data_IF_037437146857
#
_entry.id   IF_037437146857
#
_cell.length_a   1.000
_cell.length_b   1.000
_cell.length_c   1.000
_cell.angle_alpha   90.00
_cell.angle_beta   90.00
_cell.angle_gamma   90.00
#
_symmetry.space_group_name_H-M   'P 1'
#
loop_
_entity.id
_entity.type
_entity.pdbx_description
1 polymer ?
#
# COMPACT_ATOMS: atom_id res chain seq x y z
N UNK A 1 -9.28 -22.17 31.76
CA UNK A 1 -8.23 -21.24 31.40
C UNK A 1 -7.79 -21.83 29.89
N UNK A 2 -7.96 -21.23 28.80
CA UNK A 2 -8.54 -21.63 27.14
C UNK A 2 -8.16 -20.18 26.56
N UNK A 3 -7.41 -20.38 25.58
CA UNK A 3 -6.02 -19.56 25.23
C UNK A 3 -6.51 -17.79 24.48
N UNK A 4 -6.15 -16.68 24.06
CA UNK A 4 -6.20 -15.93 23.39
C UNK A 4 -5.41 -16.11 22.45
N UNK A 5 -6.00 -17.05 21.38
CA UNK A 5 -5.40 -16.97 19.58
C UNK A 5 -5.15 -15.02 19.36
N UNK A 6 -3.99 -15.03 19.17
CA UNK A 6 -3.66 -14.10 18.74
C UNK A 6 -3.75 -13.61 17.00
N UNK A 7 -4.96 -12.78 16.69
CA UNK A 7 -5.08 -12.16 15.84
C UNK A 7 -3.70 -11.61 15.39
N UNK A 8 -2.73 -12.32 14.72
CA UNK A 8 -1.60 -11.18 13.99
C UNK A 8 -2.12 -10.95 13.02
N UNK A 9 -2.52 -9.49 13.25
CA UNK A 9 -3.15 -8.53 11.96
C UNK A 9 -2.18 -8.51 10.54
N UNK A 10 -1.83 -9.51 10.04
CA UNK A 10 -1.52 -9.36 8.57
C UNK A 10 -2.14 -8.62 7.60
N UNK A 11 -1.39 -7.83 7.18
CA UNK A 11 -1.84 -6.91 6.19
C UNK A 11 -1.90 -8.12 4.50
N UNK A 12 -3.37 -7.81 4.51
CA UNK A 12 -3.80 -8.91 3.30
C UNK A 12 -2.30 -8.90 2.64
N UNK A 13 -1.77 -10.05 2.25
CA UNK A 13 -1.05 -10.07 0.74
C UNK A 13 -1.46 -9.61 -0.11
N UNK A 14 -1.15 -8.55 -0.77
CA UNK A 14 -0.87 -8.24 -2.48
C UNK A 14 -0.59 -9.11 -3.27
N UNK A 15 -1.46 -9.52 -4.02
CA UNK A 15 -0.82 -11.00 -5.75
C UNK A 15 -0.18 -10.69 -6.18
N UNK A 16 1.37 -10.09 -6.12
CA UNK A 16 2.13 -10.59 -6.91
C UNK A 16 1.90 -11.76 -7.69
N UNK A 17 2.41 -11.29 -9.29
CA UNK A 17 1.60 -12.42 -10.41
C UNK A 17 3.18 -13.45 -10.38
N UNK A 18 3.04 -14.58 -10.37
CA UNK A 18 3.96 -15.79 -11.07
C UNK A 18 5.42 -15.10 -11.78
N UNK A 19 6.60 -14.79 -10.99
CA UNK A 19 7.68 -14.45 -12.11
C UNK A 19 8.42 -12.74 -11.72
N UNK A 20 7.70 -12.47 -10.75
CA UNK A 20 8.18 -10.77 -10.74
C UNK A 20 8.51 -10.69 -9.14
N UNK A 21 8.96 -9.73 -8.75
CA UNK A 21 9.02 -9.16 -7.71
C UNK A 21 8.10 -8.00 -7.35
N UNK A 22 7.47 -7.27 -6.35
CA UNK A 22 7.64 -6.43 -5.58
C UNK A 22 8.08 -5.29 -5.94
N UNK A 23 7.52 -4.42 -6.72
CA UNK A 23 8.69 -3.07 -6.57
C UNK A 23 9.08 -2.32 -5.57
N UNK A 24 7.44 -1.75 -5.12
CA UNK A 24 7.16 -0.60 -3.96
C UNK A 24 5.99 -0.31 -4.15
N UNK A 25 5.77 0.92 -2.92
CA UNK A 25 4.05 1.80 -3.17
C UNK A 25 4.79 2.98 -3.58
N UNK A 26 3.87 3.94 -4.23
CA UNK A 26 3.70 4.96 -4.93
C UNK A 26 2.59 5.34 -4.05
N UNK A 27 2.46 6.94 -3.70
CA UNK A 27 1.84 7.63 -3.10
C UNK A 27 1.00 8.84 -3.93
N UNK A 28 -0.11 8.68 -4.38
CA UNK A 28 -0.62 9.71 -5.21
C UNK A 28 -1.37 10.74 -4.46
N UNK A 29 -1.00 12.31 -4.71
CA UNK A 29 -1.97 13.04 -3.61
C UNK A 29 -2.54 13.42 -4.98
N UNK A 30 -4.28 13.60 -4.69
CA UNK A 30 -5.58 13.84 -5.18
C UNK A 30 -6.17 15.03 -4.70
N UNK A 31 -6.21 16.31 -5.26
CA UNK A 31 -6.75 17.67 -5.10
C UNK A 31 -8.26 17.41 -4.06
N UNK A 32 -8.83 16.33 -5.02
CA UNK A 32 -10.29 16.93 -4.20
C UNK A 32 -10.60 15.61 -3.42
N UNK A 33 -9.91 14.62 -3.06
CA UNK A 33 -10.20 13.04 -2.74
C UNK A 33 -8.48 12.88 -1.74
N UNK A 34 -9.13 11.91 -0.97
CA UNK A 34 -8.01 11.50 -0.07
C UNK A 34 -6.88 10.73 -0.81
N UNK A 35 -5.38 10.97 -0.80
CA UNK A 35 -4.65 10.17 -1.56
C UNK A 35 -4.75 9.13 -1.62
N UNK A 36 -4.24 8.44 -2.84
CA UNK A 36 -4.37 7.00 -3.16
C UNK A 36 -2.54 6.31 -2.71
N UNK A 37 -2.06 5.09 -2.37
CA UNK A 37 -1.66 4.08 -1.74
C UNK A 37 -1.71 2.91 -3.40
N UNK A 38 -0.79 2.87 -3.95
CA UNK A 38 -0.72 2.17 -5.15
C UNK A 38 0.46 1.11 -5.29
N UNK A 39 0.35 -0.14 -5.06
CA UNK A 39 0.91 -1.66 -4.85
C UNK A 39 1.77 -1.58 -6.24
N UNK A 40 2.70 -1.43 -6.60
CA UNK A 40 3.41 -1.74 -8.15
C UNK A 40 4.17 -2.92 -8.09
N UNK A 41 4.10 -3.76 -9.09
CA UNK A 41 4.91 -4.73 -9.79
C UNK A 41 6.02 -4.26 -10.74
N UNK A 42 7.45 -5.00 -10.15
CA UNK A 42 8.43 -4.84 -11.30
C UNK A 42 7.93 -4.50 -12.89
N UNK A 43 7.43 -5.30 -13.35
CA UNK A 43 6.95 -4.95 -14.97
C UNK A 43 6.10 -4.34 -15.18
N UNK A 44 5.67 -3.32 -14.03
CA UNK A 44 4.82 -1.65 -14.00
C UNK A 44 3.28 -1.72 -13.88
N UNK A 45 3.11 -3.27 -13.54
CA UNK A 45 1.78 -3.28 -13.24
C UNK A 45 0.94 -2.90 -11.90
N UNK A 46 -0.27 -2.17 -11.72
CA UNK A 46 -0.54 -1.90 -10.72
C UNK A 46 -1.43 -3.36 -10.16
N UNK A 47 -0.76 -3.37 -8.61
CA UNK A 47 -1.24 -4.95 -8.39
C UNK A 47 -2.18 -4.75 -7.62
N UNK A 48 -2.67 -3.71 -6.72
CA UNK A 48 -3.58 -3.35 -5.86
C UNK A 48 -3.68 -1.54 -5.47
N UNK A 49 -4.66 -1.10 -5.07
CA UNK A 49 -4.97 0.66 -4.76
C UNK A 49 -5.45 0.30 -3.48
N UNK A 50 -4.77 1.21 -2.43
CA UNK A 50 -5.94 1.79 -1.12
C UNK A 50 -6.16 3.13 -1.06
N UNK A 51 -6.68 3.44 -0.24
CA UNK A 51 -7.52 4.53 0.16
C UNK A 51 -5.86 5.07 1.21
N UNK A 52 -5.06 5.95 1.35
CA UNK A 52 -4.16 5.94 1.99
C UNK A 52 -4.28 6.94 3.17
N UNK A 53 -4.12 5.99 4.87
CA UNK A 53 -4.79 6.13 5.92
C UNK A 53 -3.53 7.01 6.24
N UNK A 54 -3.16 8.04 7.10
CA UNK A 54 -2.31 8.53 8.07
C UNK A 54 -2.49 8.57 9.42
N UNK A 55 -1.57 8.38 10.38
CA UNK A 55 -1.24 8.57 11.59
C UNK A 55 -0.08 9.44 12.23
N UNK A 56 0.01 9.75 13.02
CA UNK A 56 1.19 10.32 13.59
C UNK A 56 2.86 10.01 14.02
N UNK A 57 3.49 10.41 13.41
CA UNK A 57 4.79 9.52 13.42
C UNK A 57 5.62 9.35 14.86
N UNK A 58 5.29 7.94 15.21
CA UNK A 58 5.17 7.83 16.48
C UNK A 58 6.84 7.86 16.72
N UNK A 59 7.92 8.28 16.44
CA UNK A 59 9.17 8.87 16.35
C UNK A 59 9.52 10.04 16.34
N UNK A 60 8.62 11.13 16.24
CA UNK A 60 9.14 12.41 15.93
C UNK A 60 7.76 13.15 16.46
N UNK A 61 6.70 12.84 17.01
CA UNK A 61 5.43 13.59 17.45
C UNK A 61 5.15 14.50 16.95
N UNK A 62 5.16 14.82 15.75
CA UNK A 62 5.39 16.03 14.83
C UNK A 62 6.56 17.22 14.51
N UNK A 63 7.65 16.55 15.09
CA UNK A 63 8.52 17.15 15.10
C UNK A 63 10.01 16.87 13.83
N UNK A 64 9.64 16.51 13.01
CA UNK A 64 9.90 15.78 11.62
C UNK A 64 11.30 14.78 12.14
N UNK A 65 11.34 13.62 11.07
CA UNK A 65 12.02 12.94 11.18
C UNK A 65 12.97 11.97 9.89
N UNK A 66 13.52 11.51 9.56
CA UNK A 66 13.54 10.23 8.50
C UNK A 66 12.45 9.80 7.66
N UNK A 67 12.02 8.91 9.30
CA UNK A 67 10.86 8.04 9.03
C UNK A 67 9.71 8.34 8.13
N UNK A 68 9.65 9.44 8.61
CA UNK A 68 8.25 10.55 7.80
C UNK A 68 7.88 11.64 6.78
N UNK A 69 9.79 11.64 6.14
CA UNK A 69 9.95 12.47 5.43
C UNK A 69 9.84 14.05 5.81
N UNK A 70 10.54 14.47 7.07
CA UNK A 70 9.49 15.72 8.15
C UNK A 70 8.22 16.04 7.90
N UNK A 71 7.05 15.15 7.27
CA UNK A 71 6.09 15.79 7.44
C UNK A 71 5.28 15.57 8.89
N UNK A 72 5.64 14.66 9.95
CA UNK A 72 5.28 14.62 10.97
C UNK A 72 4.38 13.06 10.89
N UNK A 73 3.74 12.45 9.95
CA UNK A 73 2.76 11.65 9.73
C UNK A 73 3.35 10.49 8.70
N UNK A 74 3.01 9.01 8.78
CA UNK A 74 2.97 8.00 8.54
C UNK A 74 1.93 7.13 7.70
N UNK A 75 1.74 6.24 6.71
CA UNK A 75 0.85 5.83 6.19
C UNK A 75 0.79 4.40 7.60
N UNK A 76 -0.58 4.50 7.81
CA UNK A 76 -1.05 3.43 8.53
C UNK A 76 -1.54 2.67 7.94
N UNK A 77 -0.47 1.59 7.72
CA UNK A 77 -0.38 0.18 7.34
C UNK A 77 -1.64 -1.05 7.70
N UNK A 78 -2.28 -0.64 8.89
CA UNK A 78 -3.06 -1.64 9.47
C UNK A 78 -4.59 -1.10 9.25
N UNK A 79 -4.69 0.01 8.58
CA UNK A 79 -6.31 0.93 8.26
C UNK A 79 -6.04 0.65 6.70
N UNK A 80 -5.35 -0.19 6.23
CA UNK A 80 -5.51 0.06 4.96
C UNK A 80 -6.85 -0.98 4.23
N UNK A 81 -7.37 -0.86 3.39
CA UNK A 81 -8.40 -1.26 2.54
C UNK A 81 -7.83 -1.42 1.39
N UNK A 82 -7.14 -2.93 0.66
CA UNK A 82 -6.65 -3.06 -0.29
C UNK A 82 -7.74 -3.36 -1.33
N UNK A 83 -7.84 -2.61 -2.09
CA UNK A 83 -8.45 -2.70 -3.87
C UNK A 83 -8.35 -3.47 -4.98
N UNK A 84 -8.39 -4.63 -5.37
CA UNK A 84 -7.69 -5.27 -6.69
C UNK A 84 -8.62 -3.97 -7.91
N UNK A 85 -7.83 -3.39 -8.73
CA UNK A 85 -8.25 -2.74 -9.53
C UNK A 85 -9.41 -2.80 -10.35
N UNK A 86 -10.57 -2.49 -10.50
CA UNK A 86 -11.25 -3.14 -11.62
C UNK A 86 -10.82 -2.78 -12.86
N UNK A 87 -10.22 -2.58 -13.28
CA UNK A 87 -9.61 -2.42 -14.76
C UNK A 87 -8.52 -3.78 -14.51
N UNK A 88 -8.64 -4.39 -14.94
CA UNK A 88 -7.77 -5.22 -15.53
C UNK A 88 -7.25 -4.90 -17.17
N UNK A 89 -5.98 -4.64 -17.50
CA UNK A 89 -5.21 -4.31 -18.42
C UNK A 89 -5.76 -5.10 -19.26
N UNK A 90 -6.44 -4.92 -20.57
CA UNK A 90 -7.17 -5.56 -21.46
C UNK A 90 -6.32 -5.96 -22.56
N UNK A 91 -5.64 -7.33 -22.28
CA UNK A 91 -5.02 -7.63 -23.16
C UNK A 91 -4.26 -7.09 -24.37
N UNK A 92 -2.89 -7.18 -24.19
CA UNK A 92 -2.12 -6.67 -25.09
C UNK A 92 -1.28 -8.30 -25.17
N UNK A 93 -1.69 -9.31 -26.96
CA UNK A 93 -1.32 -10.39 -27.06
C UNK A 93 0.51 -10.08 -26.82
N UNK A 94 1.03 -11.22 -26.01
CA UNK A 94 2.61 -11.73 -26.71
C UNK A 94 2.81 -11.58 -27.76
N UNK A 95 3.16 -10.55 -29.14
CA UNK A 95 3.68 -11.70 -30.07
C UNK A 95 5.27 -12.28 -29.66
N UNK A 96 5.13 -13.65 -30.19
CA UNK A 96 6.39 -14.40 -29.97
C UNK A 96 7.73 -14.02 -31.17
#
# INVERSE_FOLDING_TARGET
MRGLTGSSGGVPAFHVHPGHAFEGFELVERPDAPPILIARCQCGEVLDVAEARFTSCPECAGGGCARCGGSGRVVDHSALEWQVPTAAPQNVPYRS
#
